data_IF_679006428226
#
_entry.id   IF_679006428226
#
_cell.length_a   1.000
_cell.length_b   1.000
_cell.length_c   1.000
_cell.angle_alpha   90.00
_cell.angle_beta   90.00
_cell.angle_gamma   90.00
#
_symmetry.space_group_name_H-M   'P 1'
#
loop_
_entity.id
_entity.type
_entity.pdbx_description
1 polymer ?
#
# COMPACT_ATOMS: atom_id res chain seq x y z
N UNK A 1 -5.61 -7.76 8.71
CA UNK A 1 -5.24 -7.78 7.21
C UNK A 1 -6.79 -8.24 6.92
N UNK A 2 -7.52 -8.03 5.75
CA UNK A 2 -8.56 -7.93 5.47
C UNK A 2 -8.63 -8.54 4.23
N UNK A 3 -9.37 -9.71 3.51
CA UNK A 3 -9.40 -9.92 2.04
C UNK A 3 -10.43 -9.03 1.35
N UNK A 4 -10.61 -8.39 0.71
CA UNK A 4 -11.96 -7.93 0.20
C UNK A 4 -12.62 -8.39 -0.92
N UNK A 5 -11.91 -9.46 -1.70
CA UNK A 5 -12.30 -10.28 -2.33
C UNK A 5 -12.02 -11.78 -2.31
N UNK A 6 -12.42 -12.92 -3.45
CA UNK A 6 -12.00 -14.23 -2.75
C UNK A 6 -10.01 -14.28 -3.26
N UNK A 7 -9.42 -14.45 -2.53
CA UNK A 7 -7.62 -14.56 -3.01
C UNK A 7 -7.18 -16.09 -2.40
N UNK A 8 -6.03 -16.34 -2.56
CA UNK A 8 -5.04 -17.25 -2.48
C UNK A 8 -4.36 -16.64 -1.79
N UNK A 9 -3.84 -16.54 -0.23
CA UNK A 9 -2.29 -16.10 0.32
C UNK A 9 -1.39 -17.15 0.57
N UNK A 10 -0.63 -17.28 0.46
CA UNK A 10 0.62 -17.89 1.10
C UNK A 10 1.71 -17.31 1.88
N UNK A 11 1.91 -18.23 2.94
CA UNK A 11 2.21 -17.53 4.30
C UNK A 11 3.46 -18.24 4.56
N UNK A 12 4.36 -17.43 4.74
CA UNK A 12 6.07 -17.80 5.08
C UNK A 12 6.45 -17.82 6.37
N UNK A 13 6.43 -18.55 7.38
CA UNK A 13 6.69 -17.90 8.88
C UNK A 13 7.78 -17.14 9.08
N UNK A 14 8.16 -16.32 9.67
CA UNK A 14 9.10 -15.28 9.88
C UNK A 14 10.64 -16.41 10.16
N UNK A 15 10.80 -16.81 10.91
CA UNK A 15 11.59 -17.88 11.37
C UNK A 15 12.28 -19.12 10.29
N UNK A 16 11.42 -19.21 9.67
CA UNK A 16 11.48 -20.11 8.39
C UNK A 16 12.02 -19.39 7.21
N UNK A 17 11.82 -18.13 6.93
CA UNK A 17 12.52 -17.34 6.22
C UNK A 17 13.93 -16.58 6.79
N UNK A 18 14.10 -16.09 7.89
CA UNK A 18 15.45 -16.22 8.46
C UNK A 18 16.55 -17.20 8.31
N UNK A 19 16.05 -18.66 8.17
CA UNK A 19 16.77 -19.87 8.29
C UNK A 19 17.45 -19.93 6.89
N UNK A 20 15.80 -19.96 6.13
CA UNK A 20 16.62 -19.70 4.12
C UNK A 20 17.56 -18.73 3.90
N UNK A 21 17.51 -17.36 4.52
CA UNK A 21 18.61 -17.05 4.42
C UNK A 21 19.91 -16.70 4.76
N UNK A 22 20.09 -17.81 5.63
CA UNK A 22 21.37 -18.23 5.99
C UNK A 22 21.97 -18.95 5.42
N UNK A 23 21.02 -20.59 4.71
CA UNK A 23 21.44 -20.83 3.57
C UNK A 23 21.81 -20.80 2.21
N UNK A 24 21.13 -19.66 1.97
CA UNK A 24 20.77 -19.21 0.18
C UNK A 24 21.01 -18.09 0.24
N UNK A 25 22.44 -17.40 -0.84
CA UNK A 25 22.43 -16.28 -0.85
C UNK A 25 21.28 -15.52 -1.71
N UNK A 26 20.32 -16.51 -2.58
CA UNK A 26 20.12 -15.57 -3.46
C UNK A 26 18.85 -15.48 -2.45
N UNK A 27 18.43 -16.36 -1.67
CA UNK A 27 17.51 -15.84 -0.69
C UNK A 27 17.24 -14.79 -0.34
N UNK A 28 18.77 -14.86 0.67
CA UNK A 28 18.76 -13.58 1.41
C UNK A 28 19.35 -12.13 0.37
N UNK A 29 19.32 -12.00 -0.59
CA UNK A 29 19.60 -10.94 -1.92
C UNK A 29 18.32 -10.57 -2.24
N UNK A 30 17.42 -11.70 -2.47
CA UNK A 30 15.84 -11.22 -2.26
C UNK A 30 15.22 -10.85 -1.58
N UNK A 31 15.41 -11.25 -0.06
CA UNK A 31 14.90 -10.50 1.13
C UNK A 31 14.87 -9.36 0.97
N UNK A 32 16.80 -8.97 1.07
CA UNK A 32 17.18 -7.89 1.37
C UNK A 32 17.01 -6.82 0.07
N UNK A 33 16.26 -6.99 -1.05
CA UNK A 33 15.60 -6.13 -2.03
C UNK A 33 14.20 -6.07 -1.55
N UNK A 34 13.74 -7.19 -0.79
CA UNK A 34 12.31 -6.23 -0.58
C UNK A 34 12.36 -5.29 0.37
N UNK A 35 13.07 -5.66 1.32
CA UNK A 35 13.23 -4.72 2.87
C UNK A 35 13.63 -3.25 2.20
N UNK A 36 14.54 -3.16 0.95
CA UNK A 36 15.19 -2.20 0.38
C UNK A 36 14.07 -1.30 -0.21
N UNK A 37 13.06 -2.37 -0.65
CA UNK A 37 11.71 -1.44 -1.58
C UNK A 37 10.65 -0.84 -0.58
N UNK A 38 10.84 -1.66 0.67
CA UNK A 38 9.44 -1.29 1.91
C UNK A 38 10.07 -0.21 2.14
N UNK A 39 11.31 -0.01 2.82
CA UNK A 39 11.60 1.08 2.97
C UNK A 39 11.74 2.41 2.02
N UNK A 40 11.92 2.25 0.81
CA UNK A 40 11.86 3.63 0.07
C UNK A 40 10.38 4.15 -0.35
N UNK A 41 9.31 3.04 -0.30
CA UNK A 41 8.15 3.21 -0.32
C UNK A 41 7.40 3.70 0.62
N UNK A 42 7.90 3.07 2.09
CA UNK A 42 7.34 4.05 3.43
C UNK A 42 7.87 5.12 2.96
N UNK A 43 8.90 5.72 3.22
CA UNK A 43 9.56 6.88 2.59
C UNK A 43 8.54 7.82 2.05
N UNK A 44 8.19 7.35 0.78
CA UNK A 44 7.18 7.97 -0.28
C UNK A 44 5.99 8.39 0.35
N UNK A 45 5.60 7.28 0.99
CA UNK A 45 4.63 7.30 1.75
C UNK A 45 3.99 8.65 2.67
N UNK A 46 5.30 8.81 3.64
CA UNK A 46 5.43 9.29 4.46
C UNK A 46 5.51 11.22 4.70
N UNK A 47 6.56 11.05 3.15
CA UNK A 47 6.36 12.48 2.29
C UNK A 47 5.01 13.03 1.72
N UNK A 48 3.81 11.95 0.97
CA UNK A 48 2.85 12.24 0.39
C UNK A 48 1.96 12.39 1.85
N UNK A 49 2.19 12.15 2.67
CA UNK A 49 0.96 12.49 3.67
C UNK A 49 1.28 13.94 4.51
N UNK A 50 2.97 14.06 4.41
CA UNK A 50 3.28 15.68 4.53
C UNK A 50 3.11 16.47 3.91
N UNK A 51 3.29 16.98 2.72
CA UNK A 51 3.12 17.49 1.78
C UNK A 51 2.16 17.66 0.51
N UNK A 52 1.45 16.59 0.20
CA UNK A 52 0.74 16.62 -0.16
C UNK A 52 -0.88 16.74 0.20
N UNK A 53 -1.59 17.64 -0.66
CA UNK A 53 -2.93 17.40 -0.44
C UNK A 53 -4.15 16.24 -0.47
N UNK A 54 -5.27 15.98 -0.28
CA UNK A 54 -6.19 14.69 -0.53
C UNK A 54 -6.13 14.36 -1.90
N UNK A 55 -6.41 15.89 -2.37
CA UNK A 55 -6.77 15.72 -3.74
C UNK A 55 -5.63 15.08 -4.75
N UNK A 56 -4.29 15.47 -4.31
CA UNK A 56 -3.57 14.71 -4.63
C UNK A 56 -2.95 13.73 -4.76
N UNK A 57 -3.31 12.87 -3.69
CA UNK A 57 -2.93 11.67 -3.32
C UNK A 57 -3.98 10.89 -3.49
N UNK A 58 -5.54 11.24 -3.87
CA UNK A 58 -6.57 10.70 -4.26
C UNK A 58 -5.94 9.99 -6.00
N UNK A 59 -5.26 11.29 -6.58
CA UNK A 59 -4.71 11.16 -8.01
C UNK A 59 -3.99 10.26 -8.16
N UNK A 60 -3.12 10.39 -7.30
CA UNK A 60 -1.53 9.44 -7.71
C UNK A 60 -2.35 7.85 -7.44
N UNK A 61 -3.22 7.51 -6.33
CA UNK A 61 -4.30 6.48 -6.11
C UNK A 61 -5.03 6.02 -7.28
N UNK A 62 -5.64 6.78 -8.11
CA UNK A 62 -6.14 6.64 -9.25
C UNK A 62 -5.23 6.37 -10.41
N UNK A 63 -4.13 6.89 -10.84
CA UNK A 63 -3.55 7.03 -11.92
C UNK A 63 -2.40 5.60 -11.59
N UNK A 64 -2.15 5.39 -10.33
CA UNK A 64 -1.32 3.90 -10.11
C UNK A 64 -2.10 2.74 -9.84
N UNK A 65 -3.05 3.03 -9.29
CA UNK A 65 -3.80 1.70 -9.24
C UNK A 65 -5.52 1.75 -9.27
N UNK A 66 -5.84 2.38 -10.60
CA UNK A 66 -7.48 2.40 -10.56
C UNK A 66 -8.27 1.15 -10.34
N UNK A 67 -7.41 -0.12 -10.27
CA UNK A 67 -8.38 -1.60 -9.95
C UNK A 67 -8.61 -1.04 -8.07
N UNK A 68 -7.90 -0.66 -7.27
CA UNK A 68 -8.16 -0.30 -5.92
C UNK A 68 -9.38 0.79 -5.94
N UNK A 69 -9.31 1.55 -6.40
CA UNK A 69 -10.25 2.40 -6.66
C UNK A 69 -11.62 1.83 -6.79
N UNK A 70 -11.59 0.87 -7.99
CA UNK A 70 -12.93 0.21 -8.58
C UNK A 70 -13.34 -0.85 -7.32
N UNK A 71 -12.93 -1.33 -6.70
CA UNK A 71 -12.90 -2.83 -6.20
C UNK A 71 -13.16 -2.46 -4.68
N UNK A 72 -12.28 -1.25 -3.51
CA UNK A 72 -11.82 -1.32 -2.81
C UNK A 72 -13.01 -0.47 -2.09
N UNK A 73 -13.98 -0.90 -1.07
CA UNK A 73 -15.04 -0.12 -0.11
C UNK A 73 -14.34 1.75 0.06
N UNK A 74 -15.31 2.49 -0.27
CA UNK A 74 -14.88 4.06 -0.15
C UNK A 74 -14.22 4.15 1.51
N UNK A 75 -14.41 3.49 2.16
CA UNK A 75 -13.87 3.55 3.63
C UNK A 75 -12.57 3.30 4.14
N UNK A 76 -12.36 2.16 3.16
CA UNK A 76 -11.17 1.52 2.99
C UNK A 76 -10.08 2.52 1.77
N UNK A 77 -10.11 2.65 0.89
CA UNK A 77 -9.90 4.13 0.37
C UNK A 77 -9.44 5.09 1.19
N UNK A 78 -10.40 5.34 1.76
CA UNK A 78 -10.02 6.85 2.52
C UNK A 78 -9.27 6.71 3.71
N UNK A 79 -9.36 5.65 4.03
CA UNK A 79 -8.37 4.62 5.23
C UNK A 79 -6.59 5.15 4.63
N UNK A 80 -6.82 4.55 3.72
CA UNK A 80 -5.21 4.19 2.97
C UNK A 80 -4.76 5.60 2.59
N UNK A 81 -5.65 6.48 2.53
CA UNK A 81 -5.20 7.78 1.92
C UNK A 81 -4.98 8.83 2.72
N UNK A 82 -5.22 8.40 4.15
CA UNK A 82 -5.57 9.58 5.69
C UNK A 82 -6.15 10.46 5.63
N UNK A 83 -7.43 9.78 5.12
CA UNK A 83 -8.70 10.86 4.93
C UNK A 83 -9.99 10.16 5.71
N UNK A 84 -10.81 11.55 5.76
CA UNK A 84 -12.15 10.74 6.13
C UNK A 84 -13.04 10.74 4.89
N UNK A 85 -14.14 9.76 5.20
CA UNK A 85 -14.68 9.11 3.61
C UNK A 85 -15.18 10.35 3.32
N UNK A 86 -15.60 11.15 4.14
CA UNK A 86 -16.76 12.59 3.64
C UNK A 86 -15.21 13.11 3.23
N UNK A 87 -14.34 13.64 3.09
CA UNK A 87 -13.02 14.44 2.40
C UNK A 87 -13.33 13.31 1.24
N UNK A 88 -12.87 12.11 1.29
CA UNK A 88 -12.58 11.27 0.16
C UNK A 88 -14.14 11.66 -1.15
N UNK A 89 -15.25 11.82 -0.87
CA UNK A 89 -16.46 12.11 -1.48
C UNK A 89 -16.64 13.30 -2.14
N UNK A 90 -15.88 14.31 -1.06
CA UNK A 90 -15.94 15.68 -1.26
C UNK A 90 -14.58 15.71 -3.02
N UNK A 91 -13.28 15.50 -2.32
CA UNK A 91 -12.33 14.89 -3.55
C UNK A 91 -12.98 14.22 -4.72
N UNK A 92 -13.73 13.19 -4.79
CA UNK A 92 -14.24 12.69 -6.02
C UNK A 92 -15.31 13.45 -6.71
N UNK A 93 -16.05 14.48 -5.72
CA UNK A 93 -17.22 15.36 -6.42
C UNK A 93 -16.50 16.03 -6.94
N UNK A 94 -15.44 16.69 -6.87
CA UNK A 94 -14.51 17.98 -7.19
C UNK A 94 -14.59 19.66 -6.67
N UNK A 95 -15.09 18.90 -5.00
CA UNK A 95 -15.22 19.84 -4.13
C UNK A 95 -13.85 20.43 -3.30
N UNK A 96 -13.06 19.37 -3.74
CA UNK A 96 -11.45 19.37 -2.97
C UNK A 96 -10.83 19.39 -4.18
#
# INVERSE_FOLDING_TARGET
IEALEPSVVYLLPYNKLLTLTEISWEINMFYRKILEYSLIVSQIKADSWRFETARERYTQLMEQQPEVIKRAPLSHIASYLLMTPETLSRVRSGIL
#
